data_IF_069920820039
#
_entry.id   IF_069920820039
#
_cell.length_a   1.000
_cell.length_b   1.000
_cell.length_c   1.000
_cell.angle_alpha   90.00
_cell.angle_beta   90.00
_cell.angle_gamma   90.00
#
_symmetry.space_group_name_H-M   'P 1'
#
loop_
_entity.id
_entity.type
_entity.pdbx_description
1 polymer ?
#
# COMPACT_ATOMS: atom_id res chain seq x y z
N UNK A 1 1.49 8.53 16.65
CA UNK A 1 1.62 9.10 15.27
C UNK A 1 2.86 7.94 14.84
N UNK A 2 3.82 8.37 14.83
CA UNK A 2 5.17 7.91 14.34
C UNK A 2 4.89 6.04 13.84
N UNK A 3 4.70 5.62 14.66
CA UNK A 3 3.99 4.04 14.35
C UNK A 3 3.09 3.99 12.92
N UNK A 4 2.31 4.59 13.32
CA UNK A 4 0.98 4.73 12.33
C UNK A 4 1.61 5.19 11.02
N UNK A 5 2.57 6.34 10.95
CA UNK A 5 3.20 7.33 9.51
C UNK A 5 4.13 6.46 9.17
N UNK A 6 5.08 6.00 10.10
CA UNK A 6 6.38 5.65 9.62
C UNK A 6 6.54 3.76 9.81
N UNK A 7 6.09 3.38 10.80
CA UNK A 7 6.45 1.94 10.83
C UNK A 7 5.54 1.04 10.28
N UNK A 8 4.14 1.28 10.63
CA UNK A 8 3.21 0.63 10.36
C UNK A 8 3.31 0.52 8.34
N UNK A 9 3.34 1.68 7.28
CA UNK A 9 3.73 1.64 6.40
C UNK A 9 4.71 1.11 5.91
N UNK A 10 6.19 1.52 6.32
CA UNK A 10 7.50 0.55 6.55
C UNK A 10 7.02 -1.18 6.18
N UNK A 11 6.34 -1.63 7.52
CA UNK A 11 6.19 -3.36 7.83
C UNK A 11 5.51 -3.24 5.94
N UNK A 12 4.18 -3.11 6.17
CA UNK A 12 3.16 -3.34 5.43
C UNK A 12 3.60 -3.22 4.02
N UNK A 13 4.55 -2.25 3.69
CA UNK A 13 5.31 -2.44 2.08
C UNK A 13 6.09 -3.56 1.90
N UNK A 14 6.86 -3.75 3.19
CA UNK A 14 7.87 -5.12 3.59
C UNK A 14 7.21 -6.71 2.83
N UNK A 15 5.99 -6.48 3.41
CA UNK A 15 5.31 -7.68 3.62
C UNK A 15 4.75 -7.53 2.40
N UNK A 16 3.77 -6.79 1.33
CA UNK A 16 2.84 -6.41 0.42
C UNK A 16 3.72 -6.20 -0.67
N UNK A 17 4.98 -5.82 -0.67
CA UNK A 17 5.81 -5.58 -2.05
C UNK A 17 6.96 -5.82 -2.15
N UNK A 18 7.45 -6.23 -0.88
CA UNK A 18 8.51 -7.05 -0.91
C UNK A 18 8.56 -8.48 -0.76
N UNK A 19 6.72 -9.31 -0.79
CA UNK A 19 7.20 -10.42 -0.70
C UNK A 19 5.86 -11.16 -1.41
N UNK A 20 4.73 -10.42 -1.11
CA UNK A 20 3.40 -10.67 -1.69
C UNK A 20 3.08 -10.74 -3.02
N UNK A 21 3.46 -8.98 -3.62
CA UNK A 21 3.56 -8.47 -4.92
C UNK A 21 4.66 -9.65 -5.69
N UNK A 22 5.82 -9.96 -5.57
CA UNK A 22 6.63 -10.47 -6.70
C UNK A 22 5.88 -12.04 -6.63
N UNK A 23 5.45 -12.53 -5.70
CA UNK A 23 4.92 -13.97 -5.97
C UNK A 23 3.80 -13.82 -6.71
N UNK A 24 2.69 -12.98 -6.60
CA UNK A 24 1.75 -12.93 -7.41
C UNK A 24 2.03 -12.83 -8.64
N UNK A 25 2.77 -11.76 -8.78
CA UNK A 25 3.44 -11.34 -10.13
C UNK A 25 3.79 -12.51 -10.98
N UNK A 26 4.85 -13.59 -10.28
CA UNK A 26 5.61 -14.80 -10.83
C UNK A 26 4.41 -15.83 -11.13
N UNK A 27 3.28 -15.81 -10.44
CA UNK A 27 2.31 -17.20 -10.43
C UNK A 27 1.06 -16.67 -11.57
N UNK A 28 1.09 -15.07 -11.70
CA UNK A 28 -0.61 -14.73 -12.69
C UNK A 28 -0.36 -13.39 -13.48
N UNK A 29 1.10 -12.78 -13.36
CA UNK A 29 1.76 -12.31 -14.14
C UNK A 29 1.42 -10.39 -13.58
N UNK A 30 2.31 -9.89 -13.99
CA UNK A 30 2.27 -8.14 -13.43
C UNK A 30 0.50 -7.49 -13.41
N UNK A 31 0.02 -7.41 -14.22
CA UNK A 31 -1.45 -6.62 -14.23
C UNK A 31 -2.74 -7.92 -13.25
N UNK A 32 -2.67 -8.51 -13.08
CA UNK A 32 -3.23 -9.63 -12.36
C UNK A 32 -2.47 -9.80 -10.72
N UNK A 33 -1.35 -9.63 -10.50
CA UNK A 33 -0.36 -10.00 -9.25
C UNK A 33 -0.56 -8.44 -8.69
N UNK A 34 -0.33 -7.29 -9.59
CA UNK A 34 -1.13 -6.10 -9.06
C UNK A 34 -2.36 -5.60 -8.61
N UNK A 35 -3.10 -6.19 -9.07
CA UNK A 35 -4.71 -5.82 -8.63
C UNK A 35 -5.35 -6.63 -7.68
N UNK A 36 -4.53 -8.43 -7.64
CA UNK A 36 -4.61 -9.44 -6.71
C UNK A 36 -3.74 -8.46 -5.15
N UNK A 37 -2.49 -8.10 -5.64
CA UNK A 37 -2.32 -7.35 -3.69
C UNK A 37 -2.74 -6.35 -3.67
N UNK A 38 -3.27 -5.26 -4.21
CA UNK A 38 -4.02 -4.50 -3.90
C UNK A 38 -5.39 -4.67 -3.07
N UNK A 39 -6.19 -6.17 -3.53
CA UNK A 39 -7.40 -6.15 -2.88
C UNK A 39 -7.01 -6.64 -1.57
N UNK A 40 -5.89 -7.65 -1.80
CA UNK A 40 -5.87 -8.00 -0.49
C UNK A 40 -5.19 -7.27 0.75
N UNK A 41 -4.30 -5.94 0.00
CA UNK A 41 -3.83 -4.97 1.06
C UNK A 41 -5.07 -4.27 1.12
N UNK A 42 -6.29 -3.95 1.02
CA UNK A 42 -7.37 -3.02 1.16
C UNK A 42 -8.68 -3.33 1.93
N UNK A 43 -8.65 -5.10 1.78
CA UNK A 43 -9.25 -6.02 2.67
C UNK A 43 -8.66 -6.19 3.72
N UNK A 44 -7.00 -6.42 4.06
CA UNK A 44 -6.35 -6.37 5.29
C UNK A 44 -6.50 -5.22 6.32
N UNK A 45 -7.13 -3.64 6.08
CA UNK A 45 -7.69 -2.73 6.72
C UNK A 45 -8.78 -3.06 7.33
N UNK A 46 -9.60 -3.91 6.95
CA UNK A 46 -10.81 -4.72 7.56
C UNK A 46 -11.88 -3.48 7.74
N UNK A 47 -11.94 -2.23 6.84
CA UNK A 47 -12.95 -0.84 6.62
C UNK A 47 -13.50 -0.81 5.42
N UNK A 48 -14.97 -1.43 5.41
CA UNK A 48 -15.49 -1.11 3.87
C UNK A 48 -15.63 -0.13 3.53
N UNK A 49 -15.85 1.17 4.07
CA UNK A 49 -15.85 3.03 3.83
C UNK A 49 -14.47 3.06 3.28
N UNK A 50 -13.15 2.02 3.17
CA UNK A 50 -11.85 2.51 3.20
C UNK A 50 -11.15 1.95 1.79
N UNK A 51 -12.04 0.74 1.30
CA UNK A 51 -12.13 -0.49 0.10
C UNK A 51 -11.37 0.88 -0.89
N UNK A 52 -12.40 1.37 -1.15
CA UNK A 52 -11.71 1.92 -2.67
C UNK A 52 -10.50 3.31 -2.86
N UNK A 53 -10.48 3.87 -1.33
CA UNK A 53 -9.33 4.66 -1.50
C UNK A 53 -7.69 3.39 -1.83
N UNK A 54 -8.28 2.83 -0.83
CA UNK A 54 -7.10 1.50 0.13
C UNK A 54 -6.46 0.82 -1.42
N UNK A 55 -7.84 0.40 -2.15
CA UNK A 55 -7.54 -0.31 -3.42
C UNK A 55 -6.51 0.54 -3.94
N UNK A 56 -7.08 1.69 -5.11
CA UNK A 56 -6.64 2.79 -5.78
C UNK A 56 -5.46 3.05 -5.31
N UNK A 57 -4.75 3.43 -4.11
CA UNK A 57 -3.66 3.55 -3.25
C UNK A 57 -2.36 1.89 -3.66
N UNK A 58 -3.34 0.72 -2.99
CA UNK A 58 -2.58 -0.50 -3.56
C UNK A 58 -2.24 -0.78 -4.96
N UNK A 59 -3.04 -0.49 -5.75
CA UNK A 59 -2.67 -0.32 -7.37
C UNK A 59 -1.26 0.47 -7.42
N UNK A 60 -2.01 1.70 -7.04
CA UNK A 60 -0.53 2.85 -7.29
C UNK A 60 0.56 2.15 -6.46
N UNK A 61 0.93 1.79 -5.71
CA UNK A 61 2.18 1.32 -4.73
C UNK A 61 2.80 0.43 -5.91
N UNK A 62 1.94 -1.11 -6.02
CA UNK A 62 2.05 -1.48 -6.59
C UNK A 62 2.94 -1.37 -8.19
N UNK A 63 2.22 -0.56 -8.94
CA UNK A 63 2.92 -0.20 -10.12
C UNK A 63 4.29 0.34 -9.84
N UNK A 64 4.47 1.20 -9.35
CA UNK A 64 5.81 2.10 -8.56
C UNK A 64 6.82 0.76 -7.58
N UNK A 65 6.34 -0.10 -7.36
CA UNK A 65 7.25 -1.10 -6.55
C UNK A 65 8.02 -1.96 -7.77
N UNK A 66 6.30 -2.09 -9.25
CA UNK A 66 7.70 -3.05 -9.95
C UNK A 66 7.99 -1.73 -11.29
N UNK A 67 7.57 -0.73 -11.57
CA UNK A 67 8.36 0.39 -12.53
C UNK A 67 9.73 0.95 -12.02
N UNK A 68 9.56 0.88 -10.36
CA UNK A 68 10.89 1.58 -9.76
C UNK A 68 12.24 0.09 -9.44
N UNK A 69 11.28 -1.33 -9.22
CA UNK A 69 12.53 -2.59 -8.60
C UNK A 69 12.87 -2.20 -7.62
N UNK A 70 12.11 -1.45 -6.47
CA UNK A 70 12.62 -0.42 -5.12
C UNK A 70 11.30 -0.53 -4.60
N UNK A 71 11.53 -0.50 -2.85
CA UNK A 71 10.95 -0.52 -1.89
C UNK A 71 10.63 0.33 -1.17
N UNK A 72 11.59 1.34 -1.21
CA UNK A 72 11.63 2.97 -0.41
C UNK A 72 10.71 3.85 -1.32
N UNK A 73 10.35 4.09 -2.78
CA UNK A 73 9.79 5.04 -3.11
C UNK A 73 7.96 4.13 -2.58
N UNK A 74 8.04 3.34 -2.34
CA UNK A 74 6.20 2.75 -2.24
C UNK A 74 6.53 2.82 -0.60
N UNK A 75 7.48 2.29 0.24
CA UNK A 75 7.25 2.96 1.70
C UNK A 75 7.22 4.62 2.16
N UNK A 76 7.90 5.02 0.86
CA UNK A 76 7.69 7.06 1.02
C UNK A 76 6.50 7.38 0.97
N UNK A 77 5.63 6.61 -0.46
CA UNK A 77 4.62 7.20 -0.98
C UNK A 77 3.41 6.75 0.55
N UNK A 78 3.71 5.63 0.86
CA UNK A 78 2.67 5.37 1.84
C UNK A 78 2.54 6.07 2.91
N UNK A 79 3.75 6.43 3.83
CA UNK A 79 3.64 7.02 4.67
C UNK A 79 3.32 8.08 4.32
N UNK A 80 3.81 9.24 3.24
CA UNK A 80 2.79 10.63 2.91
C UNK A 80 1.03 10.40 3.01
N UNK A 81 0.72 9.01 2.62
CA UNK A 81 -0.30 9.19 2.41
C UNK A 81 -1.07 8.83 3.63
N UNK A 82 -0.44 8.20 4.43
CA UNK A 82 -1.26 7.88 5.94
C UNK A 82 -0.61 9.18 6.81
N UNK A 83 0.26 10.03 6.52
CA UNK A 83 0.56 11.54 7.15
C UNK A 83 -0.45 12.34 6.76
N UNK A 84 -0.84 12.37 5.56
CA UNK A 84 -1.76 13.18 4.98
C UNK A 84 -3.25 13.23 5.53
N UNK A 85 -3.61 11.65 5.33
CA UNK A 85 -4.74 11.36 6.10
C UNK A 85 -4.77 11.53 7.56
N UNK A 86 -3.81 11.66 8.48
CA UNK A 86 -3.78 11.63 9.73
C UNK A 86 -4.04 13.14 10.20
N UNK A 87 -2.96 13.99 9.57
CA UNK A 87 -3.32 15.18 9.47
C UNK A 87 -4.50 15.72 9.22
N UNK A 88 -5.28 15.35 7.87
CA UNK A 88 -6.83 15.69 7.72
C UNK A 88 -7.66 15.62 8.53
N UNK A 89 -7.33 14.31 9.68
CA UNK A 89 -8.29 13.55 10.67
C UNK A 89 -8.19 14.84 11.62
N UNK A 90 -7.20 15.32 12.04
CA UNK A 90 -7.05 16.38 12.97
C UNK A 90 -7.52 17.65 12.66
N UNK A 91 -7.56 17.67 11.81
CA UNK A 91 -8.31 19.18 11.34
C UNK A 91 -9.44 19.28 11.26
N UNK A 92 -10.50 17.86 10.89
CA UNK A 92 -11.62 17.95 11.34
C UNK A 92 -12.02 17.84 12.24
N UNK A 93 -11.69 17.29 13.43
CA UNK A 93 -12.07 16.47 14.21
C UNK A 93 -11.86 18.14 15.27
#
# INVERSE_FOLDING_TARGET
MITTVVFAPVFEELVFRGILLPVLVSKVGKISGVVLSALIFALAHLSVGELPPLFVLGVGLGIMRLSSGRLFPCALMHSLWNGVTFISLLLVA
#
